data_IF_596990377845
#
_entry.id   IF_596990377845
#
_cell.length_a   1.000
_cell.length_b   1.000
_cell.length_c   1.000
_cell.angle_alpha   90.00
_cell.angle_beta   90.00
_cell.angle_gamma   90.00
#
_symmetry.space_group_name_H-M   'P 1'
#
loop_
_entity.id
_entity.type
_entity.pdbx_description
1 polymer ?
#
# COMPACT_ATOMS: atom_id res chain seq x y z
N UNK A 1 -7.34 -10.19 -15.59
CA UNK A 1 -5.83 -9.51 -15.39
C UNK A 1 -5.79 -9.17 -14.66
N UNK A 2 -4.93 -8.64 -13.52
CA UNK A 2 -4.41 -7.95 -12.34
C UNK A 2 -3.19 -7.21 -12.38
N UNK A 3 -2.74 -5.71 -13.14
CA UNK A 3 -2.25 -4.84 -13.12
C UNK A 3 -1.78 -3.93 -11.24
N UNK A 4 -0.90 -4.40 -10.90
CA UNK A 4 -0.37 -3.44 -9.73
C UNK A 4 0.53 -2.44 -10.04
N UNK A 5 0.21 -1.14 -9.78
CA UNK A 5 1.21 0.20 -10.10
C UNK A 5 1.52 0.33 -8.53
N UNK A 6 2.81 1.11 -7.92
CA UNK A 6 2.90 1.99 -7.34
C UNK A 6 2.88 2.82 -7.52
N UNK A 7 2.25 3.99 -7.23
CA UNK A 7 2.29 5.40 -7.30
C UNK A 7 3.23 6.87 -6.33
N UNK A 8 3.58 5.83 -5.54
CA UNK A 8 3.99 6.72 -5.00
C UNK A 8 4.89 6.09 -3.72
N UNK A 9 6.08 6.02 -3.01
CA UNK A 9 6.73 5.08 -1.87
C UNK A 9 7.30 7.06 -1.03
N UNK A 10 6.92 6.58 -0.14
CA UNK A 10 8.08 7.38 0.93
C UNK A 10 8.51 6.99 1.98
N UNK A 11 9.82 7.23 2.19
CA UNK A 11 10.93 6.76 3.59
C UNK A 11 11.00 7.44 4.65
N UNK A 12 10.51 7.28 5.96
CA UNK A 12 10.22 7.99 6.45
C UNK A 12 11.29 7.94 7.52
N UNK A 13 11.51 6.83 8.21
CA UNK A 13 12.30 6.27 9.44
C UNK A 13 13.05 4.76 8.35
N UNK A 14 14.70 4.69 9.19
CA UNK A 14 15.15 3.65 8.48
C UNK A 14 14.69 2.68 9.71
N UNK A 15 14.84 1.12 9.36
CA UNK A 15 14.80 0.24 10.10
C UNK A 15 15.57 -0.58 10.33
N UNK A 16 16.09 -1.13 11.35
CA UNK A 16 16.98 -2.16 11.62
C UNK A 16 17.34 -3.13 11.75
N UNK A 17 17.83 -4.00 11.35
CA UNK A 17 17.77 -5.36 10.64
C UNK A 17 17.17 -6.55 11.20
N UNK A 18 17.10 -5.69 12.89
CA UNK A 18 16.11 -6.96 13.56
C UNK A 18 15.24 -6.27 14.51
N UNK A 19 14.81 -4.84 13.74
CA UNK A 19 13.64 -4.54 13.90
C UNK A 19 12.14 -5.31 13.88
N UNK A 20 11.15 -5.02 14.58
CA UNK A 20 10.12 -5.83 13.95
C UNK A 20 8.87 -4.92 13.29
N UNK A 21 8.21 -4.89 12.62
CA UNK A 21 7.58 -4.19 11.79
C UNK A 21 6.02 -5.11 11.71
N UNK A 22 5.54 -4.07 11.01
CA UNK A 22 4.06 -4.40 11.32
C UNK A 22 3.51 -3.63 10.25
N UNK A 23 2.46 -4.12 9.17
CA UNK A 23 2.05 -3.33 7.54
C UNK A 23 0.64 -3.62 8.63
N UNK A 24 -0.37 -1.90 7.49
CA UNK A 24 -1.67 -1.78 7.66
C UNK A 24 -1.54 -1.21 6.41
N UNK A 25 -3.06 -1.79 5.78
CA UNK A 25 -3.64 -1.52 4.24
C UNK A 25 -4.90 -0.45 4.70
N UNK A 26 -4.95 0.49 3.97
CA UNK A 26 -6.24 1.21 4.06
C UNK A 26 -6.64 1.70 2.50
N UNK A 27 -8.26 0.99 2.50
CA UNK A 27 -8.95 0.87 0.84
C UNK A 27 -9.39 2.40 1.17
N UNK A 28 -8.73 3.16 -0.05
CA UNK A 28 -8.69 4.66 -0.22
C UNK A 28 -9.91 4.95 -1.33
N UNK A 29 -9.91 3.89 -2.09
CA UNK A 29 -11.39 4.41 -3.10
C UNK A 29 -11.20 2.96 -4.06
N UNK A 30 -12.61 2.77 -4.56
CA UNK A 30 -12.88 1.40 -5.49
C UNK A 30 -13.62 1.60 -6.66
N UNK A 31 -13.23 2.24 -7.88
CA UNK A 31 -14.12 2.54 -9.05
C UNK A 31 -14.52 1.53 -9.95
N UNK A 32 -15.39 0.98 -10.41
CA UNK A 32 -16.15 0.23 -11.05
C UNK A 32 -16.15 0.96 -12.74
N UNK A 33 -15.41 0.35 -13.45
CA UNK A 33 -15.67 0.47 -15.08
C UNK A 33 -16.41 -0.81 -15.51
N UNK A 34 -16.68 -0.63 -16.96
CA UNK A 34 -17.28 -1.47 -17.08
C UNK A 34 -16.92 -2.53 -17.48
N UNK A 35 -15.52 -3.09 -17.76
CA UNK A 35 -14.60 -4.48 -17.92
C UNK A 35 -13.46 -4.18 -16.74
N UNK A 36 -13.51 -3.83 -15.86
CA UNK A 36 -12.69 -3.59 -15.07
C UNK A 36 -12.67 -2.58 -13.29
N UNK A 37 -11.79 -3.01 -12.30
CA UNK A 37 -12.25 -2.14 -11.46
C UNK A 37 -10.86 -1.87 -10.92
N UNK A 38 -11.02 -0.65 -10.07
CA UNK A 38 -9.74 -0.16 -9.76
C UNK A 38 -9.85 0.43 -8.36
N UNK A 39 -8.70 -0.02 -7.88
CA UNK A 39 -8.97 -0.06 -6.42
C UNK A 39 -7.39 0.57 -6.07
N UNK A 40 -7.68 1.69 -5.30
CA UNK A 40 -6.80 2.39 -4.85
C UNK A 40 -6.50 2.26 -2.94
N UNK A 41 -4.97 1.83 -2.52
CA UNK A 41 -4.35 1.63 -1.28
C UNK A 41 -3.70 1.96 -0.61
N UNK A 42 -3.51 2.50 0.38
CA UNK A 42 -2.55 3.07 1.19
C UNK A 42 -1.91 1.88 1.95
N UNK A 43 -0.69 1.70 1.88
CA UNK A 43 0.04 0.49 2.67
C UNK A 43 1.31 1.40 3.74
N UNK A 44 0.53 1.39 4.74
CA UNK A 44 1.73 1.70 5.89
C UNK A 44 2.63 0.62 6.31
N UNK A 45 3.48 0.84 6.81
CA UNK A 45 4.86 0.24 7.85
C UNK A 45 5.20 0.58 8.81
N UNK A 46 4.85 0.38 9.71
CA UNK A 46 5.20 1.07 11.21
C UNK A 46 6.23 -0.10 11.82
N UNK A 47 7.08 0.77 12.54
CA UNK A 47 8.38 -0.06 13.67
C UNK A 47 7.47 0.04 14.77
N UNK A 48 7.54 -1.49 15.64
CA UNK A 48 7.09 -2.08 16.54
C UNK A 48 7.77 -1.09 17.70
N UNK A 49 6.77 -0.84 18.56
CA UNK A 49 7.25 -0.29 19.82
C UNK A 49 7.79 1.02 19.73
N UNK A 50 7.78 1.86 18.47
CA UNK A 50 8.20 3.17 18.25
C UNK A 50 6.93 4.18 17.57
N UNK A 51 6.09 3.98 17.68
CA UNK A 51 4.93 4.23 16.86
C UNK A 51 5.37 5.77 16.15
N UNK A 52 6.33 5.09 14.74
CA UNK A 52 6.72 5.15 13.98
C UNK A 52 6.87 4.87 12.77
N UNK A 53 6.49 5.33 11.06
CA UNK A 53 6.02 4.89 10.20
C UNK A 53 7.64 4.63 9.38
N UNK A 54 7.42 3.39 9.01
CA UNK A 54 9.28 3.06 8.20
C UNK A 54 8.61 3.94 7.26
N UNK A 55 7.47 3.51 5.80
CA UNK A 55 7.37 4.05 4.64
C UNK A 55 5.79 3.67 4.87
N UNK A 56 5.51 5.02 4.09
CA UNK A 56 4.33 4.85 3.27
C UNK A 56 4.24 4.50 1.56
N UNK A 57 3.34 3.80 1.38
CA UNK A 57 3.00 3.63 -0.60
C UNK A 57 1.74 3.49 -0.88
N UNK A 58 1.69 4.34 -2.07
CA UNK A 58 -0.08 4.61 -2.51
C UNK A 58 0.16 3.39 -3.60
N UNK A 59 -0.91 2.59 -3.73
CA UNK A 59 -0.76 1.22 -4.90
C UNK A 59 -1.94 1.57 -5.98
N UNK A 60 -2.26 1.19 -6.58
CA UNK A 60 -3.10 1.06 -7.51
C UNK A 60 -3.51 -0.07 -8.39
N UNK A 61 -4.78 -0.61 -8.20
CA UNK A 61 -4.18 -2.37 -8.43
C UNK A 61 -5.52 -2.09 -9.52
N UNK A 62 -5.93 -2.60 -10.82
CA UNK A 62 -6.48 -2.89 -11.75
C UNK A 62 -6.69 -4.08 -12.20
N UNK A 63 -8.19 -4.58 -11.83
CA UNK A 63 -8.74 -5.98 -11.85
C UNK A 63 -9.54 -5.80 -12.84
N UNK A 64 -9.04 -6.83 -14.22
CA UNK A 64 -9.67 -6.55 -15.60
C UNK A 64 -10.50 -8.11 -15.53
N UNK A 65 -12.32 -7.54 -15.98
CA UNK A 65 -13.43 -8.43 -15.69
C UNK A 65 -13.44 -8.90 -16.97
N UNK A 66 -13.80 -10.22 -17.22
CA UNK A 66 -13.96 -10.68 -18.82
C UNK A 66 -15.48 -11.02 -18.69
#
# INVERSE_FOLDING_TARGET
MIINNVSAVRFLTPVKADAKIRSRTKLLSVKANKRSLDIREEVSVEIENRNKLAFVADLTLRIYLD
#
